data_IF_173612395142
#
_entry.id   IF_173612395142
#
_cell.length_a   1.000
_cell.length_b   1.000
_cell.length_c   1.000
_cell.angle_alpha   90.00
_cell.angle_beta   90.00
_cell.angle_gamma   90.00
#
_symmetry.space_group_name_H-M   'P 1'
#
loop_
_entity.id
_entity.type
_entity.pdbx_description
1 polymer ?
#
# COMPACT_ATOMS: atom_id res chain seq x y z
N UNK A 1 5.74 20.16 1.31
CA UNK A 1 6.64 19.58 -0.53
C UNK A 1 6.25 18.30 -1.03
N UNK A 2 5.64 18.32 -1.78
CA UNK A 2 4.65 16.91 -2.32
C UNK A 2 5.75 16.84 -3.69
N UNK A 3 6.11 15.40 -3.02
CA UNK A 3 6.90 14.86 -4.17
C UNK A 3 6.12 13.56 -5.18
N UNK A 4 6.15 14.19 -6.54
CA UNK A 4 5.46 13.66 -7.35
C UNK A 4 6.07 11.95 -7.82
N UNK A 5 5.10 11.14 -7.86
CA UNK A 5 5.49 9.83 -7.60
C UNK A 5 5.96 9.36 -9.94
N UNK A 6 6.75 8.66 -10.38
CA UNK A 6 7.21 8.51 -11.71
C UNK A 6 6.18 7.54 -11.90
N UNK A 7 5.29 7.84 -12.78
CA UNK A 7 4.32 6.56 -12.89
C UNK A 7 4.86 5.89 -14.06
N UNK A 8 4.60 4.63 -13.71
CA UNK A 8 5.48 3.45 -15.06
C UNK A 8 4.16 3.02 -15.54
N UNK A 9 3.94 3.27 -17.07
CA UNK A 9 2.99 3.10 -17.58
C UNK A 9 3.86 1.76 -18.14
N UNK A 10 2.46 0.42 -17.76
CA UNK A 10 2.95 -1.23 -18.47
C UNK A 10 1.47 -1.42 -18.51
N UNK A 11 1.83 -3.06 -19.15
CA UNK A 11 0.73 -3.97 -19.67
C UNK A 11 -0.27 -4.22 -18.59
N UNK A 12 -0.22 -3.99 -17.70
CA UNK A 12 -0.51 -5.07 -16.33
C UNK A 12 -1.42 -3.43 -15.77
N UNK A 13 -0.92 -2.62 -15.12
CA UNK A 13 -1.72 -1.64 -14.01
C UNK A 13 -2.02 -0.41 -15.03
N UNK A 14 -3.10 -0.65 -15.78
CA UNK A 14 -4.05 0.32 -16.85
C UNK A 14 -4.63 1.47 -15.47
N UNK A 15 -4.07 2.69 -16.28
CA UNK A 15 -4.28 4.13 -15.42
C UNK A 15 -5.81 4.06 -15.16
N UNK A 16 -6.87 3.75 -15.61
CA UNK A 16 -8.33 3.38 -15.96
C UNK A 16 -9.27 2.20 -15.47
N UNK A 17 -8.50 1.47 -15.09
CA UNK A 17 -8.87 -0.28 -15.49
C UNK A 17 -8.45 -1.30 -14.74
N UNK A 18 -6.99 -0.80 -14.02
CA UNK A 18 -6.15 -1.66 -13.41
C UNK A 18 -7.03 -2.36 -11.64
N UNK A 19 -6.38 -3.34 -11.80
CA UNK A 19 -6.26 -3.76 -10.34
C UNK A 19 -5.78 -3.41 -9.31
N UNK A 20 -6.49 -3.50 -8.05
CA UNK A 20 -5.94 -2.77 -6.60
C UNK A 20 -5.04 -4.30 -5.94
N UNK A 21 -4.03 -4.46 -6.11
CA UNK A 21 -2.99 -4.87 -5.64
C UNK A 21 -2.23 -6.30 -6.71
N UNK A 22 -2.32 -6.15 -7.85
CA UNK A 22 -1.81 -6.74 -8.92
C UNK A 22 -0.63 -6.28 -9.12
N UNK A 23 0.42 -6.95 -9.13
CA UNK A 23 2.21 -6.44 -9.43
C UNK A 23 2.60 -6.69 -10.46
N UNK A 24 3.83 -6.72 -10.72
CA UNK A 24 3.78 -6.10 -11.94
C UNK A 24 5.87 -6.08 -11.53
N UNK A 25 6.68 -6.42 -12.44
CA UNK A 25 8.20 -6.18 -12.33
C UNK A 25 8.43 -5.42 -13.65
N UNK A 26 9.13 -4.03 -13.02
CA UNK A 26 9.14 -2.61 -14.14
C UNK A 26 10.80 -2.21 -13.54
N UNK A 27 11.13 -1.88 -14.91
CA UNK A 27 12.25 -0.37 -14.58
C UNK A 27 12.05 1.07 -15.24
N UNK A 28 11.88 1.72 -13.30
CA UNK A 28 12.06 3.39 -13.89
C UNK A 28 13.49 3.53 -14.29
N UNK A 29 13.53 4.87 -14.96
CA UNK A 29 14.51 5.79 -15.06
C UNK A 29 14.79 6.13 -13.85
N UNK A 30 14.37 6.10 -12.77
CA UNK A 30 15.20 6.42 -11.73
C UNK A 30 15.86 5.83 -10.69
N UNK A 31 16.02 4.26 -11.03
CA UNK A 31 16.87 2.86 -11.20
C UNK A 31 17.30 2.69 -11.74
N UNK A 32 18.36 1.67 -11.06
CA UNK A 32 19.55 0.89 -12.08
C UNK A 32 18.87 -0.19 -12.19
N UNK A 33 18.43 -0.82 -11.75
CA UNK A 33 17.38 -2.54 -12.03
C UNK A 33 15.50 -2.33 -11.92
N UNK A 34 15.25 -3.19 -12.34
CA UNK A 34 13.80 -3.88 -12.45
C UNK A 34 13.42 -3.76 -10.96
N UNK A 35 12.37 -3.60 -10.48
CA UNK A 35 11.76 -3.72 -9.17
C UNK A 35 10.59 -3.64 -9.34
N UNK A 36 9.78 -4.80 -8.13
CA UNK A 36 8.27 -4.75 -8.24
C UNK A 36 7.75 -3.61 -7.51
N UNK A 37 6.72 -3.60 -8.56
CA UNK A 37 5.50 -2.32 -8.38
C UNK A 37 4.01 -3.03 -8.46
N UNK A 38 3.37 -2.57 -7.40
CA UNK A 38 1.87 -2.79 -7.14
C UNK A 38 0.92 -1.56 -7.52
N UNK A 39 0.15 -2.25 -7.73
CA UNK A 39 -0.69 -1.69 -8.64
C UNK A 39 -1.97 -0.59 -7.68
N UNK A 40 -2.00 0.18 -7.38
CA UNK A 40 -2.80 0.88 -6.51
C UNK A 40 -3.53 1.74 -6.96
N UNK A 41 -4.47 1.91 -6.13
CA UNK A 41 -5.79 3.49 -6.17
C UNK A 41 -4.58 4.73 -6.25
N UNK A 42 -5.05 5.88 -6.75
CA UNK A 42 -4.53 6.71 -6.75
C UNK A 42 -4.11 7.49 -5.18
N UNK A 43 -5.94 7.35 -4.79
CA UNK A 43 -5.98 7.77 -3.24
C UNK A 43 -5.13 7.32 -2.55
N UNK A 44 -4.67 5.70 -2.71
CA UNK A 44 -3.85 4.90 -1.64
C UNK A 44 -2.76 5.55 -1.40
N UNK A 45 -1.60 5.83 -2.37
CA UNK A 45 -0.48 6.49 -2.00
C UNK A 45 -0.81 7.63 -1.25
N UNK A 46 -1.32 8.75 -1.10
CA UNK A 46 -0.86 10.05 -0.28
C UNK A 46 -1.75 9.26 1.06
N UNK A 47 -2.35 8.66 1.42
CA UNK A 47 -2.97 8.03 2.71
C UNK A 47 -1.77 7.18 3.71
N UNK A 48 -1.32 6.39 3.10
CA UNK A 48 -0.24 5.76 3.91
C UNK A 48 0.82 6.37 3.69
N UNK A 49 1.03 7.50 3.11
CA UNK A 49 2.38 8.35 3.17
C UNK A 49 2.12 9.34 3.79
N UNK A 50 0.99 9.54 4.43
CA UNK A 50 1.24 11.00 4.74
C UNK A 50 0.94 12.33 4.03
N UNK A 51 0.54 12.24 3.11
CA UNK A 51 0.48 13.27 1.81
C UNK A 51 1.82 13.75 1.75
N UNK A 52 3.02 12.68 2.11
CA UNK A 52 4.10 13.09 1.61
C UNK A 52 4.28 12.65 -0.30
N UNK A 53 3.68 11.38 -0.55
CA UNK A 53 3.52 11.13 -2.07
C UNK A 53 2.56 11.35 -2.76
N UNK A 54 2.39 11.37 -3.69
CA UNK A 54 1.13 11.45 -5.05
C UNK A 54 1.83 10.82 -6.26
N UNK A 55 0.64 9.87 -7.00
CA UNK A 55 0.83 9.57 -8.13
C UNK A 55 1.52 11.00 -9.34
N UNK A 56 1.80 10.53 -9.70
CA UNK A 56 2.14 11.47 -10.96
C UNK A 56 0.62 11.98 -11.67
N UNK A 57 0.17 10.82 -12.18
CA UNK A 57 -0.84 11.11 -12.94
C UNK A 57 -2.56 11.46 -12.41
N UNK A 58 -2.74 12.94 -12.26
CA UNK A 58 -4.06 13.29 -11.32
C UNK A 58 -5.23 12.73 -11.65
N UNK A 59 -5.35 12.65 -13.07
CA UNK A 59 -6.39 12.19 -13.61
C UNK A 59 -6.63 10.51 -13.98
N UNK A 60 -5.64 9.59 -13.34
CA UNK A 60 -5.51 8.56 -13.58
C UNK A 60 -6.52 7.95 -12.29
N UNK A 61 -7.22 6.76 -12.44
CA UNK A 61 -7.80 6.04 -11.14
C UNK A 61 -7.42 5.03 -10.28
N UNK A 62 -5.82 4.77 -11.28
CA UNK A 62 -4.60 4.04 -10.62
C UNK A 62 -3.62 4.32 -11.07
N UNK A 63 -2.31 4.00 -10.36
CA UNK A 63 -0.89 3.76 -10.51
C UNK A 63 0.23 3.12 -9.68
N UNK A 64 1.37 2.72 -10.23
CA UNK A 64 2.00 1.86 -10.13
C UNK A 64 2.67 2.44 -8.64
N UNK A 65 2.78 1.64 -7.52
CA UNK A 65 3.81 2.12 -6.58
C UNK A 65 4.81 0.99 -6.09
N UNK A 66 6.01 1.83 -5.95
CA UNK A 66 7.17 0.62 -6.50
C UNK A 66 7.80 0.58 -4.96
N UNK A 67 8.21 -0.81 -4.80
CA UNK A 67 8.71 -1.69 -3.78
C UNK A 67 9.51 -0.39 -2.94
N UNK A 68 10.41 0.05 -3.59
CA UNK A 68 11.60 1.17 -2.80
C UNK A 68 11.06 2.07 -2.35
N UNK A 69 9.62 2.40 -3.51
CA UNK A 69 8.89 4.14 -2.42
C UNK A 69 8.24 3.40 -0.88
N UNK A 70 7.66 2.18 -1.20
CA UNK A 70 6.98 1.67 -0.66
C UNK A 70 7.38 1.36 1.30
N UNK A 71 8.39 0.57 0.94
CA UNK A 71 9.40 -0.07 2.30
C UNK A 71 10.44 0.24 2.66
N UNK A 72 10.91 1.34 1.88
CA UNK A 72 12.14 1.90 1.84
C UNK A 72 12.48 3.76 2.05
N UNK A 73 11.26 4.32 1.59
CA UNK A 73 11.05 5.59 1.86
C UNK A 73 12.05 6.22 0.32
N UNK A 74 12.37 5.54 -0.54
CA UNK A 74 13.75 5.67 -2.15
C UNK A 74 12.81 5.87 -2.91
N UNK A 75 12.94 6.98 -3.48
CA UNK A 75 12.15 7.51 -4.79
C UNK A 75 13.46 7.35 -6.24
N UNK A 76 14.85 7.54 -5.78
CA UNK A 76 16.15 7.00 -6.31
C UNK A 76 17.02 6.53 -5.97
N UNK A 77 17.79 5.58 -6.69
CA UNK A 77 18.97 4.50 -6.00
C UNK A 77 18.79 3.59 -6.32
N UNK A 78 19.75 2.57 -6.31
CA UNK A 78 19.86 1.23 -6.32
C UNK A 78 18.73 0.31 -5.63
N UNK A 79 17.97 -0.20 -6.49
CA UNK A 79 17.13 -1.42 -5.44
C UNK A 79 17.67 -2.31 -5.40
N UNK A 80 17.35 -2.23 -4.00
CA UNK A 80 18.07 -3.39 -2.50
C UNK A 80 17.29 -4.73 -3.50
N UNK A 81 17.98 -5.94 -2.64
CA UNK A 81 17.03 -7.26 -3.02
C UNK A 81 16.00 -7.28 -2.98
N UNK A 82 15.82 -7.31 -1.92
CA UNK A 82 13.70 -7.19 -1.41
C UNK A 82 12.82 -6.55 -2.28
N UNK A 83 13.14 -5.47 -3.09
CA UNK A 83 12.72 -4.92 -3.89
C UNK A 83 12.84 -5.32 -5.37
N UNK A 84 14.13 -5.66 -6.03
CA UNK A 84 14.29 -6.14 -6.84
C UNK A 84 13.84 -8.09 -7.64
N UNK A 85 13.76 -7.58 -8.77
CA UNK A 85 12.73 -8.09 -9.63
C UNK A 85 13.73 -8.84 -11.24
N UNK A 86 13.11 -9.74 -11.60
CA UNK A 86 13.49 -10.42 -13.25
C UNK A 86 12.07 -10.24 -13.90
N UNK A 87 12.32 -10.05 -15.02
CA UNK A 87 10.99 -10.88 -16.19
C UNK A 87 10.80 -12.28 -15.90
N UNK A 88 11.90 -13.29 -15.89
CA UNK A 88 11.97 -14.04 -15.41
C UNK A 88 11.18 -15.24 -14.36
N UNK A 89 10.98 -14.05 -12.93
CA UNK A 89 10.81 -14.17 -11.63
C UNK A 89 9.11 -14.63 -11.15
N UNK A 90 8.38 -14.90 -12.45
CA UNK A 90 6.90 -15.10 -12.21
C UNK A 90 6.40 -13.84 -11.21
N UNK A 91 5.18 -14.48 -10.92
CA UNK A 91 4.26 -13.32 -10.58
C UNK A 91 4.63 -13.76 -8.82
N UNK A 92 5.94 -13.44 -8.29
CA UNK A 92 6.00 -13.76 -6.92
C UNK A 92 4.21 -13.75 -6.06
N UNK A 93 4.07 -14.34 -5.69
CA UNK A 93 3.35 -14.67 -5.11
C UNK A 93 2.72 -13.82 -3.32
N UNK A 94 3.31 -12.31 -3.75
CA UNK A 94 2.88 -11.30 -2.71
C UNK A 94 1.72 -10.57 -3.18
N UNK A 95 0.90 -11.38 -3.48
CA UNK A 95 -0.39 -11.05 -3.68
C UNK A 95 -1.37 -10.72 -2.90
N UNK A 96 -1.30 -9.72 -1.82
CA UNK A 96 -1.75 -9.85 -0.44
C UNK A 96 -3.41 -9.63 -0.89
N UNK A 97 -4.22 -10.45 -0.20
CA UNK A 97 -5.76 -10.33 -0.40
C UNK A 97 -6.29 -8.71 -0.98
N UNK A 98 -7.27 -8.20 -1.93
CA UNK A 98 -7.82 -7.25 -1.99
C UNK A 98 -8.00 -6.20 -0.95
N UNK A 99 -8.32 -6.95 0.23
CA UNK A 99 -8.95 -6.45 1.19
C UNK A 99 -8.00 -5.53 2.25
N UNK A 100 -6.40 -5.82 1.69
CA UNK A 100 -5.15 -5.88 2.47
C UNK A 100 -5.07 -4.17 2.03
N UNK A 101 -5.62 -3.86 0.48
CA UNK A 101 -4.98 -2.92 -0.08
C UNK A 101 -6.43 -1.78 -0.06
N UNK A 102 -7.75 -2.29 0.28
CA UNK A 102 -8.78 -1.69 0.37
C UNK A 102 -9.31 -2.33 1.39
N UNK A 103 -9.18 -2.05 2.68
CA UNK A 103 -9.52 -2.61 4.01
C UNK A 103 -10.69 -2.25 4.70
N UNK A 104 -12.01 -3.37 4.98
CA UNK A 104 -12.97 -2.76 5.46
C UNK A 104 -12.80 -2.07 6.66
N UNK A 105 -13.67 -0.93 7.11
CA UNK A 105 -13.76 -0.60 8.36
C UNK A 105 -14.85 -1.53 9.48
N UNK A 106 -15.47 -2.26 8.74
CA UNK A 106 -16.49 -3.64 9.68
C UNK A 106 -16.00 -5.12 10.03
N UNK A 107 -14.45 -5.04 9.34
CA UNK A 107 -13.94 -6.64 9.25
C UNK A 107 -12.56 -5.97 9.59
N UNK A 108 -12.29 -6.54 11.07
CA UNK A 108 -10.90 -6.21 11.34
C UNK A 108 -9.90 -7.47 11.42
N UNK A 109 -10.01 -8.40 10.92
CA UNK A 109 -9.15 -9.30 10.63
C UNK A 109 -8.43 -9.02 9.38
N UNK A 110 -8.90 -8.51 8.68
CA UNK A 110 -7.61 -8.24 7.41
C UNK A 110 -6.04 -7.80 7.70
N UNK A 111 -6.10 -7.20 9.34
CA UNK A 111 -4.96 -6.41 9.63
C UNK A 111 -3.98 -7.33 10.04
N UNK A 112 -4.37 -8.44 10.65
CA UNK A 112 -3.71 -10.11 11.22
C UNK A 112 -3.21 -10.41 9.55
N UNK A 113 -4.23 -10.76 8.14
CA UNK A 113 -4.20 -12.02 8.07
C UNK A 113 -2.89 -10.74 6.88
N UNK A 114 -2.83 -9.43 6.51
CA UNK A 114 -2.54 -8.75 5.68
C UNK A 114 -0.82 -8.27 5.99
N UNK A 115 -0.86 -8.21 7.38
CA UNK A 115 0.50 -7.94 8.05
C UNK A 115 1.50 -9.10 8.33
N UNK A 116 0.95 -10.46 8.52
CA UNK A 116 1.65 -11.72 8.63
C UNK A 116 2.12 -12.23 6.70
N UNK A 117 1.35 -11.88 6.28
CA UNK A 117 1.42 -12.23 4.80
C UNK A 117 2.54 -11.39 3.76
N UNK A 118 2.70 -10.04 4.38
CA UNK A 118 3.65 -9.25 4.10
C UNK A 118 4.82 -9.30 4.49
N UNK A 119 5.09 -9.35 6.26
CA UNK A 119 6.03 -9.24 7.10
C UNK A 119 6.50 -10.46 7.28
N UNK A 120 7.83 -11.16 7.54
CA UNK A 120 7.70 -12.32 7.98
C UNK A 120 7.86 -12.02 9.91
N UNK A 121 6.66 -12.40 10.74
CA UNK A 121 6.79 -11.58 11.89
C UNK A 121 7.11 -12.82 12.79
N UNK A 122 8.59 -12.75 13.13
CA UNK A 122 9.21 -13.67 14.33
C UNK A 122 9.25 -12.88 15.82
N UNK A 123 8.96 -11.80 15.60
CA UNK A 123 9.22 -10.97 16.95
C UNK A 123 7.74 -11.03 18.06
N UNK A 124 7.74 -11.38 18.97
CA UNK A 124 6.79 -11.22 20.38
C UNK A 124 5.68 -9.44 20.33
N UNK A 125 6.75 -8.73 19.96
CA UNK A 125 6.18 -7.30 19.72
C UNK A 125 5.00 -7.06 18.69
N UNK A 126 5.00 -7.86 17.87
CA UNK A 126 4.27 -7.75 16.52
C UNK A 126 3.15 -8.54 16.88
N UNK A 127 3.20 -9.14 17.78
CA UNK A 127 1.75 -9.76 18.45
C UNK A 127 0.72 -8.93 19.47
N UNK A 128 1.68 -7.91 20.21
CA UNK A 128 1.13 -6.69 20.95
C UNK A 128 0.06 -5.59 20.11
N UNK A 129 1.05 -5.47 18.83
CA UNK A 129 0.99 -4.32 17.40
C UNK A 129 -0.42 -4.79 17.54
N UNK A 130 -0.46 -6.34 16.75
CA UNK A 130 -2.03 -6.52 16.02
C UNK A 130 -3.03 -6.81 16.68
N UNK A 131 -2.71 -7.29 17.64
CA UNK A 131 -3.84 -7.48 19.31
C UNK A 131 -4.36 -5.63 19.39
N UNK A 132 -3.66 -5.11 19.38
CA UNK A 132 -4.15 -3.43 19.56
C UNK A 132 -4.62 -2.89 18.39
N UNK A 133 -4.58 -2.94 16.78
CA UNK A 133 -4.86 -2.70 15.97
C UNK A 133 -6.15 -3.24 15.61
N UNK A 134 -6.78 -5.02 15.80
CA UNK A 134 -7.34 -4.94 15.13
C UNK A 134 -8.50 -4.95 16.99
N UNK A 135 -8.04 -4.76 18.16
CA UNK A 135 -8.68 -4.67 19.07
C UNK A 135 -9.82 -3.16 18.93
N UNK A 136 -8.60 -1.87 18.50
CA UNK A 136 -9.13 -0.82 18.41
C UNK A 136 -9.99 -0.41 17.22
N UNK A 137 -9.59 -1.45 15.89
CA UNK A 137 -10.43 -1.62 14.75
C UNK A 137 -11.63 -2.02 15.02
N UNK A 138 -12.20 -2.74 16.02
CA UNK A 138 -13.39 -3.71 16.48
C UNK A 138 -14.39 -3.14 17.46
N UNK A 139 -13.16 -1.75 17.81
CA UNK A 139 -14.16 -0.42 18.93
C UNK A 139 -14.50 0.25 17.67
N UNK A 140 -14.02 0.72 17.29
CA UNK A 140 -14.23 1.63 16.13
C UNK A 140 -15.75 1.14 15.33
N UNK A 141 -15.69 -0.14 14.66
CA UNK A 141 -16.73 -0.50 13.71
C UNK A 141 -17.93 -0.63 15.13
N UNK A 142 -18.33 -1.23 16.21
CA UNK A 142 -18.87 -0.89 17.22
C UNK A 142 -19.35 -0.02 17.59
N UNK A 143 -18.93 1.60 17.29
CA UNK A 143 -19.50 2.97 17.95
C UNK A 143 -19.01 3.97 16.81
N UNK A 144 -19.40 3.36 15.55
CA UNK A 144 -19.21 4.33 14.41
C UNK A 144 -20.00 5.53 14.08
N UNK A 145 -21.06 5.43 14.66
CA UNK A 145 -21.59 6.14 14.77
C UNK A 145 -21.35 7.32 15.90
N UNK A 146 -20.86 7.11 16.77
CA UNK A 146 -20.17 8.04 17.85
C UNK A 146 -19.24 8.93 17.64
N UNK A 147 -18.09 7.57 16.30
CA UNK A 147 -17.48 8.23 16.56
C UNK A 147 -16.88 9.24 14.87
N UNK A 148 -18.41 8.83 14.24
CA UNK A 148 -18.57 9.99 12.86
C UNK A 148 -19.36 11.26 13.77
N UNK A 149 -19.99 10.92 14.66
CA UNK A 149 -20.48 12.47 15.67
C UNK A 149 -19.08 13.02 15.95
N UNK A 150 -18.30 12.61 16.68
CA UNK A 150 -17.17 13.23 17.34
C UNK A 150 -16.15 13.74 15.71
N UNK A 151 -16.09 13.18 14.90
CA UNK A 151 -15.38 13.76 13.30
C UNK A 151 -15.85 15.10 12.59
N UNK A 152 -17.69 14.67 12.53
CA UNK A 152 -18.70 15.95 12.49
C UNK A 152 -18.43 17.35 13.31
N UNK A 153 -18.13 17.02 14.68
CA UNK A 153 -18.25 18.10 15.39
C UNK A 153 -16.67 18.47 15.78
N UNK A 154 -15.25 18.08 14.96
CA UNK A 154 -14.40 18.55 14.97
C UNK A 154 -13.35 18.05 16.31
N UNK A 155 -14.05 17.26 16.93
CA UNK A 155 -13.47 16.93 18.33
C UNK A 155 -12.58 15.74 17.63
N UNK A 156 -12.24 14.91 16.56
CA UNK A 156 -11.34 13.85 16.34
C UNK A 156 -10.80 14.54 14.64
N UNK A 157 -9.76 14.08 14.45
CA UNK A 157 -9.03 14.32 12.94
C UNK A 157 -8.98 13.35 12.52
#
# INVERSE_FOLDING_TARGET
MVILFPSVFGRTCSAYTGSHGEMDCKQLSTFNISQWTTCVRVEYVPIVTMGKYVCDNTTANYCNYHCMSEDHDILESTVYDDCSCSSSDGNINYNLPTQCYTPSGTECSWYNDCFHRKFDCNDTHIGDALEFATTFCNVYSKNFDFFQTMVNNGLMK
#
